data_IF_376662301977
#
_entry.id   IF_376662301977
#
_cell.length_a   1.000
_cell.length_b   1.000
_cell.length_c   1.000
_cell.angle_alpha   90.00
_cell.angle_beta   90.00
_cell.angle_gamma   90.00
#
_symmetry.space_group_name_H-M   'P 1'
#
loop_
_entity.id
_entity.type
_entity.pdbx_description
1 polymer ?
#
# COMPACT_ATOMS: atom_id res chain seq x y z
N UNK A 1 -18.12 -2.29 26.20
CA UNK A 1 -18.98 -1.02 26.24
C UNK A 1 -19.14 -1.06 24.78
N UNK A 2 -20.53 -0.25 24.42
CA UNK A 2 -20.68 -0.02 22.92
C UNK A 2 -20.00 0.93 22.42
N UNK A 3 -19.62 0.39 21.54
CA UNK A 3 -18.01 1.59 20.36
C UNK A 3 -18.54 3.19 20.03
N UNK A 4 -18.24 4.30 20.55
CA UNK A 4 -18.89 5.25 20.38
C UNK A 4 -19.12 5.76 18.72
N UNK A 5 -19.68 6.51 18.19
CA UNK A 5 -20.27 6.41 16.57
C UNK A 5 -18.87 7.04 16.19
N UNK A 6 -17.85 8.27 16.77
CA UNK A 6 -16.52 8.44 16.23
C UNK A 6 -15.91 7.62 16.19
N UNK A 7 -15.98 6.17 17.13
CA UNK A 7 -14.71 5.73 17.29
C UNK A 7 -15.01 4.31 16.13
N UNK A 8 -16.18 4.42 15.64
CA UNK A 8 -16.55 3.82 14.55
C UNK A 8 -16.46 3.93 13.21
N UNK A 9 -16.30 5.14 13.11
CA UNK A 9 -15.96 5.29 12.14
C UNK A 9 -14.39 5.84 11.90
N UNK A 10 -13.52 5.89 12.61
CA UNK A 10 -12.39 6.49 12.92
C UNK A 10 -12.22 4.69 12.35
N UNK A 11 -12.27 3.75 12.95
CA UNK A 11 -11.60 1.98 12.68
C UNK A 11 -12.04 1.72 11.23
N UNK A 12 -13.57 2.41 10.59
CA UNK A 12 -14.04 2.32 9.16
C UNK A 12 -13.10 2.64 8.37
N UNK A 13 -12.63 4.14 8.99
CA UNK A 13 -11.74 4.65 7.68
C UNK A 13 -10.20 4.27 7.86
N UNK A 14 -9.52 3.54 8.63
CA UNK A 14 -8.51 3.07 9.16
C UNK A 14 -8.48 1.53 8.53
N UNK A 15 -9.59 1.07 8.05
CA UNK A 15 -9.80 -0.69 7.62
C UNK A 15 -9.44 -0.09 5.81
N UNK A 16 -10.28 0.87 5.85
CA UNK A 16 -10.69 1.21 4.23
C UNK A 16 -9.32 1.30 3.56
N UNK A 17 -8.41 2.52 4.65
CA UNK A 17 -7.03 2.83 4.07
C UNK A 17 -6.10 1.95 3.74
N UNK A 18 -5.91 1.05 5.16
CA UNK A 18 -5.15 -0.42 5.18
C UNK A 18 -5.11 -1.41 3.86
N UNK A 19 -6.74 -0.93 3.40
CA UNK A 19 -7.06 -2.36 2.62
C UNK A 19 -6.12 -1.58 1.43
N UNK A 20 -6.08 -0.47 0.98
CA UNK A 20 -5.82 0.28 0.02
C UNK A 20 -4.11 0.71 -0.12
N UNK A 21 -3.10 0.51 1.21
CA UNK A 21 -2.32 1.43 1.45
C UNK A 21 -1.28 1.12 0.66
N UNK A 22 -0.50 -0.26 0.05
CA UNK A 22 0.00 -0.51 -1.08
C UNK A 22 0.14 0.26 -2.39
N UNK A 23 -0.96 0.42 -2.61
CA UNK A 23 -1.44 1.17 -4.11
C UNK A 23 -1.55 2.45 -3.64
N UNK A 24 -2.05 3.28 -2.15
CA UNK A 24 -1.37 4.27 -1.92
C UNK A 24 -0.17 4.60 -2.23
N UNK A 25 0.39 4.10 -1.32
CA UNK A 25 1.63 4.21 -1.74
C UNK A 25 2.82 4.21 -2.97
N UNK A 26 2.39 3.81 -4.12
CA UNK A 26 2.50 3.42 -5.35
C UNK A 26 1.65 4.84 -6.13
N UNK A 27 0.85 5.20 -5.75
CA UNK A 27 0.02 6.68 -6.15
C UNK A 27 0.90 7.68 -5.89
N UNK A 28 1.53 7.44 -4.69
CA UNK A 28 2.31 8.66 -4.13
C UNK A 28 3.64 9.11 -4.82
N UNK A 29 4.13 7.60 -5.26
CA UNK A 29 5.23 7.71 -6.32
C UNK A 29 5.08 8.12 -7.41
N UNK A 30 3.80 7.41 -8.00
CA UNK A 30 3.25 8.29 -9.40
C UNK A 30 3.23 9.36 -9.26
N UNK A 31 2.50 10.19 -8.62
CA UNK A 31 2.25 11.86 -8.49
C UNK A 31 3.44 12.59 -7.73
N UNK A 32 4.46 12.09 -7.56
CA UNK A 32 5.95 12.99 -7.02
C UNK A 32 6.82 12.77 -7.91
N UNK A 33 7.05 14.02 -8.35
CA UNK A 33 8.12 13.62 -9.61
C UNK A 33 9.82 13.12 -9.15
N UNK A 34 10.04 13.99 -8.02
CA UNK A 34 11.40 13.58 -7.48
C UNK A 34 11.11 11.98 -7.21
N UNK A 35 10.61 11.41 -6.25
CA UNK A 35 10.06 9.61 -6.31
C UNK A 35 9.79 8.83 -7.06
N UNK A 36 9.17 9.32 -8.48
CA UNK A 36 8.64 8.68 -9.45
C UNK A 36 10.24 8.61 -10.28
N UNK A 37 10.96 9.61 -10.42
CA UNK A 37 12.51 9.65 -11.02
C UNK A 37 13.37 8.63 -10.76
N UNK A 38 13.45 8.60 -9.32
CA UNK A 38 13.96 7.85 -8.42
C UNK A 38 13.96 6.13 -8.41
N UNK A 39 12.53 5.87 -8.12
CA UNK A 39 12.30 5.08 -9.10
C UNK A 39 12.17 4.42 -10.19
N UNK A 40 12.51 5.43 -11.03
CA UNK A 40 12.27 4.83 -12.57
C UNK A 40 14.03 4.65 -12.39
N UNK A 41 14.65 4.93 -11.98
CA UNK A 41 16.31 4.79 -12.28
C UNK A 41 16.39 3.42 -11.10
N UNK A 42 15.75 3.27 -10.39
CA UNK A 42 16.14 1.98 -9.64
C UNK A 42 15.43 0.81 -10.29
N UNK A 43 14.36 1.17 -10.60
CA UNK A 43 13.91 0.27 -11.71
C UNK A 43 14.73 -0.39 -12.61
N UNK A 44 15.45 0.59 -13.57
CA UNK A 44 15.89 0.60 -14.84
C UNK A 44 17.33 -0.34 -14.66
N UNK A 45 17.44 -0.24 -12.93
CA UNK A 45 19.11 -1.11 -12.61
C UNK A 45 18.59 -2.65 -12.31
N UNK A 46 17.45 -2.42 -11.32
CA UNK A 46 17.25 -3.78 -10.74
C UNK A 46 15.82 -4.45 -10.75
N UNK A 47 15.42 -4.05 -11.36
CA UNK A 47 14.53 -4.87 -12.54
C UNK A 47 12.72 -4.16 -11.80
N UNK A 48 11.73 -4.24 -12.43
CA UNK A 48 10.49 -3.38 -12.14
C UNK A 48 10.16 -4.28 -11.03
N UNK A 49 9.76 -6.05 -11.24
CA UNK A 49 9.09 -7.03 -10.67
C UNK A 49 9.66 -7.17 -8.81
N UNK A 50 11.37 -6.74 -9.01
CA UNK A 50 11.81 -6.81 -7.72
C UNK A 50 12.07 -5.50 -6.93
N UNK A 51 12.08 -4.31 -7.95
CA UNK A 51 11.67 -3.05 -6.84
C UNK A 51 10.08 -3.12 -6.25
N UNK A 52 9.21 -3.69 -7.17
CA UNK A 52 7.69 -3.51 -6.59
C UNK A 52 7.50 -4.62 -5.29
N UNK A 53 8.19 -5.70 -5.40
CA UNK A 53 7.85 -6.88 -4.51
C UNK A 53 8.62 -6.32 -3.40
N UNK A 54 9.71 -5.53 -3.41
CA UNK A 54 10.75 -5.48 -2.30
C UNK A 54 9.77 -4.05 -1.19
N UNK A 55 8.95 -3.12 -2.53
CA UNK A 55 8.60 -1.73 -1.92
C UNK A 55 7.36 -2.71 -0.88
N UNK A 56 6.45 -3.25 -1.64
CA UNK A 56 5.49 -3.70 -0.95
C UNK A 56 5.48 -4.59 0.14
N UNK A 57 6.74 -5.22 0.53
CA UNK A 57 6.87 -6.25 1.56
C UNK A 57 7.19 -5.39 2.69
N UNK A 58 8.52 -3.83 2.10
CA UNK A 58 8.32 -2.59 2.87
C UNK A 58 7.37 -2.53 4.06
N UNK A 59 6.22 -2.08 2.74
CA UNK A 59 5.15 -1.26 3.17
C UNK A 59 3.89 -1.93 4.03
N UNK A 60 4.36 -3.55 3.87
CA UNK A 60 3.59 -4.58 4.99
C UNK A 60 4.41 -4.28 6.67
N UNK A 61 5.67 -4.29 6.46
CA UNK A 61 6.43 -4.21 8.02
C UNK A 61 6.53 -2.87 8.49
N UNK A 62 6.65 -2.00 7.86
CA UNK A 62 6.52 -0.60 8.09
C UNK A 62 5.20 -0.81 9.16
N UNK A 63 4.41 -0.80 8.47
CA UNK A 63 2.60 -0.31 9.02
C UNK A 63 2.40 -1.84 9.83
N UNK A 64 3.33 -3.01 10.04
CA UNK A 64 2.72 -4.27 10.71
C UNK A 64 1.43 -4.46 9.96
N UNK A 65 1.17 -4.48 9.12
CA UNK A 65 0.25 -4.91 8.28
C UNK A 65 -0.12 -6.62 8.70
N UNK A 66 -1.37 -7.05 8.53
CA UNK A 66 -1.68 -8.63 7.67
C UNK A 66 -2.11 -8.76 6.44
N UNK A 67 -1.80 -9.99 5.81
CA UNK A 67 -2.43 -9.99 4.37
C UNK A 67 -3.44 -10.33 4.23
N UNK A 68 -4.51 -9.84 3.20
CA UNK A 68 -5.67 -10.70 3.07
C UNK A 68 -5.44 -11.06 1.97
N UNK A 69 -6.29 -11.24 0.57
CA UNK A 69 -6.47 -11.47 -1.01
C UNK A 69 -5.46 -10.46 -1.63
N UNK A 70 -5.50 -10.81 -2.80
CA UNK A 70 -4.79 -9.92 -3.85
C UNK A 70 -5.64 -9.26 -4.62
N UNK A 71 -5.59 -7.90 -4.54
CA UNK A 71 -6.19 -6.77 -5.64
C UNK A 71 -5.99 -6.82 -6.89
N UNK A 72 -6.87 -7.24 -8.20
CA UNK A 72 -5.76 -6.83 -9.37
C UNK A 72 -6.05 -5.87 -10.34
N UNK A 73 -6.89 -5.14 -9.28
CA UNK A 73 -7.03 -3.49 -10.07
C UNK A 73 -6.76 -2.70 -9.38
N UNK A 74 -5.43 -2.26 -9.77
CA UNK A 74 -4.46 -1.10 -8.95
C UNK A 74 -4.86 -0.09 -9.43
N UNK A 75 -4.76 1.26 -8.71
CA UNK A 75 -5.30 2.50 -9.60
C UNK A 75 -3.80 2.92 -9.92
N UNK A 76 -2.83 2.84 -9.16
CA UNK A 76 -1.90 2.85 -9.39
C UNK A 76 -1.08 2.63 -11.06
N UNK A 77 -0.55 2.97 -11.91
CA UNK A 77 -0.06 1.86 -13.38
C UNK A 77 1.32 1.68 -13.32
N UNK A 78 2.39 1.73 -11.91
CA UNK A 78 3.01 1.37 -11.63
C UNK A 78 3.31 -0.66 -11.23
N UNK A 79 1.78 -0.65 -10.93
CA UNK A 79 1.80 -1.82 -10.34
C UNK A 79 1.14 -2.50 -11.07
N UNK A 80 0.59 -4.13 -10.80
CA UNK A 80 -0.10 -4.68 -11.87
C UNK A 80 -1.22 -5.76 -10.98
N UNK A 81 -1.02 -5.97 -9.40
CA UNK A 81 -1.65 -6.02 -8.27
C UNK A 81 -1.18 -5.65 -7.19
N UNK A 82 -1.91 -5.86 -6.02
CA UNK A 82 -1.11 -5.62 -4.79
C UNK A 82 -2.02 -6.56 -3.59
N UNK A 83 -1.48 -6.94 -2.55
CA UNK A 83 -1.64 -7.66 -1.28
C UNK A 83 -3.01 -6.35 -0.57
N UNK A 84 -4.02 -6.51 -0.58
CA UNK A 84 -5.15 -6.37 0.52
C UNK A 84 -4.40 -6.33 1.96
N UNK A 85 -4.35 -5.45 2.67
CA UNK A 85 -4.27 -5.54 3.89
C UNK A 85 -5.09 -5.06 5.07
N UNK A 86 -4.98 -5.62 6.11
CA UNK A 86 -5.52 -5.48 7.56
C UNK A 86 -4.93 -4.85 8.22
N UNK A 87 -5.06 -3.65 9.09
CA UNK A 87 -4.42 -2.84 10.08
C UNK A 87 -4.21 -4.08 11.13
N UNK A 88 -3.08 -3.94 12.17
CA UNK A 88 -2.44 -5.11 12.76
C UNK A 88 -3.89 -5.56 13.95
N UNK A 89 -4.24 -6.72 14.25
CA UNK A 89 -5.25 -7.24 14.93
C UNK A 89 -4.99 -6.88 16.59
N UNK A 90 -5.66 -5.94 16.92
CA UNK A 90 -5.74 -5.20 18.52
C UNK A 90 -5.49 -6.06 19.52
#
# INVERSE_FOLDING_TARGET
MPTSPITAFAEKVLDKFSNEITDQVFLMIENNKELLQNYLEIVSNEGLDNVNQTLGKKVKEYFKLENLEENQNPKSKLIKSYTVHKGPSK
#
